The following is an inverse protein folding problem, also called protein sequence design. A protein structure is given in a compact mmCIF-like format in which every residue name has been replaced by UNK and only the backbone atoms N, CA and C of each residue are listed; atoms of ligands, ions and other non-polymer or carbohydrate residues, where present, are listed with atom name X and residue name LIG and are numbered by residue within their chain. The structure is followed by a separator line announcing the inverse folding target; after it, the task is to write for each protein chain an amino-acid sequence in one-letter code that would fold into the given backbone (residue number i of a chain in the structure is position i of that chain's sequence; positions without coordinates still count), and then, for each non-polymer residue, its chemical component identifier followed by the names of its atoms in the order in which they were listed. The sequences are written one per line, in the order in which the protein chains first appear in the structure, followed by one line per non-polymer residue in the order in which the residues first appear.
data_IF_374038694574
#
_entry.id   IF_374038694574
#
_cell.length_a   1.000
_cell.length_b   1.000
_cell.length_c   1.000
_cell.angle_alpha   90.00
_cell.angle_beta   90.00
_cell.angle_gamma   90.00
#
_symmetry.space_group_name_H-M   'P 1'
#
loop_
_entity.id
_entity.type
_entity.pdbx_description
1 polymer ?
#
# COMPACT_ATOMS: atom_id res chain seq x y z
N UNK A 1 -38.59 -35.70 4.26
CA UNK A 1 -37.32 -34.79 4.73
C UNK A 1 -36.11 -35.35 5.10
N UNK A 2 -34.96 -35.10 4.76
CA UNK A 2 -33.76 -35.44 5.34
C UNK A 2 -33.26 -33.94 5.18
N UNK A 3 -32.85 -33.95 6.50
CA UNK A 3 -31.72 -32.78 6.99
C UNK A 3 -31.42 -32.95 8.65
N UNK A 4 -30.21 -32.55 8.97
CA UNK A 4 -29.85 -32.83 10.11
C UNK A 4 -30.56 -31.95 11.11
N UNK A 5 -30.81 -31.99 12.39
CA UNK A 5 -31.70 -30.63 12.88
C UNK A 5 -30.89 -30.00 13.89
N UNK A 6 -29.82 -30.10 13.69
CA UNK A 6 -28.70 -29.50 14.81
C UNK A 6 -28.53 -29.30 16.10
N UNK A 7 -27.15 -29.84 16.47
CA UNK A 7 -27.23 -30.37 17.88
C UNK A 7 -25.54 -30.56 18.29
N UNK A 8 -24.88 -30.22 19.12
CA UNK A 8 -23.65 -30.40 19.45
C UNK A 8 -23.33 -32.15 19.04
N UNK A 9 -21.96 -32.30 18.55
CA UNK A 9 -21.35 -33.14 17.95
C UNK A 9 -20.91 -34.03 19.08
N UNK A 10 -21.62 -34.59 19.43
CA UNK A 10 -21.50 -35.89 20.69
C UNK A 10 -22.30 -36.94 20.99
N UNK A 11 -22.56 -38.10 21.80
CA UNK A 11 -23.35 -39.16 21.53
C UNK A 11 -24.68 -38.68 22.48
N UNK A 12 -24.35 -37.48 23.51
CA UNK A 12 -25.84 -37.08 23.79
C UNK A 12 -25.92 -35.58 23.25
N UNK A 13 -25.71 -35.13 22.47
CA UNK A 13 -25.72 -33.81 22.21
C UNK A 13 -24.78 -32.55 22.73
N UNK A 14 -23.81 -32.92 23.93
CA UNK A 14 -22.72 -32.10 24.33
C UNK A 14 -21.64 -31.77 23.98
N UNK A 15 -22.06 -31.88 22.33
CA UNK A 15 -21.01 -31.34 21.61
C UNK A 15 -20.82 -30.11 21.22
N UNK A 16 -19.45 -29.43 21.24
CA UNK A 16 -19.49 -27.91 20.72
C UNK A 16 -20.85 -27.30 19.85
N UNK A 17 -21.84 -26.96 20.15
CA UNK A 17 -22.75 -26.33 19.59
C UNK A 17 -22.51 -25.16 18.67
N UNK A 18 -21.54 -24.06 19.18
CA UNK A 18 -21.46 -22.96 18.72
C UNK A 18 -20.08 -22.74 18.07
N UNK A 19 -19.82 -23.25 16.55
CA UNK A 19 -18.25 -23.10 16.19
C UNK A 19 -17.31 -21.76 17.02
N UNK A 20 -16.31 -22.58 17.29
CA UNK A 20 -15.47 -21.66 17.89
C UNK A 20 -15.12 -20.05 17.11
N UNK A 21 -15.46 -19.04 16.97
CA UNK A 21 -14.93 -18.09 16.66
C UNK A 21 -13.52 -17.66 16.64
N UNK A 22 -12.91 -16.87 15.70
CA UNK A 22 -11.47 -16.66 15.47
C UNK A 22 -11.31 -15.54 16.40
N UNK A 23 -10.47 -15.17 17.32
CA UNK A 23 -10.23 -13.68 17.85
C UNK A 23 -10.20 -12.72 16.97
N UNK A 24 -9.03 -12.98 15.98
CA UNK A 24 -9.18 -12.18 14.87
C UNK A 24 -8.87 -12.94 13.50
N UNK A 25 -9.67 -11.67 12.62
CA UNK A 25 -9.55 -12.76 10.78
C UNK A 25 -8.53 -11.79 10.06
N UNK A 26 -7.30 -12.48 9.72
CA UNK A 26 -6.72 -11.72 8.44
C UNK A 26 -6.98 -12.42 7.02
N UNK A 27 -7.37 -11.45 6.41
CA UNK A 27 -7.61 -11.41 5.32
C UNK A 27 -7.84 -13.11 4.42
N UNK A 28 -8.87 -13.88 5.41
CA UNK A 28 -8.85 -15.20 4.52
C UNK A 28 -7.49 -15.78 3.98
N UNK A 29 -6.23 -15.43 4.97
CA UNK A 29 -5.06 -15.78 4.36
C UNK A 29 -4.49 -17.32 4.81
N UNK A 30 -5.38 -17.95 5.81
CA UNK A 30 -5.35 -19.35 5.55
C UNK A 30 -4.53 -19.26 7.43
N UNK A 31 -4.40 -20.65 8.21
CA UNK A 31 -4.28 -20.99 9.32
C UNK A 31 -2.40 -21.06 8.88
N UNK A 32 -1.33 -20.45 9.52
CA UNK A 32 -0.11 -20.65 9.20
C UNK A 32 0.42 -19.32 8.18
N UNK A 33 -0.52 -18.57 7.88
CA UNK A 33 -0.02 -17.35 7.14
C UNK A 33 1.25 -16.42 8.20
N UNK A 34 2.52 -16.73 8.19
CA UNK A 34 3.45 -15.57 8.46
C UNK A 34 3.28 -14.67 7.32
N UNK A 35 2.94 -12.88 7.69
CA UNK A 35 3.78 -11.87 7.16
C UNK A 35 5.13 -12.05 6.58
N UNK A 36 5.58 -12.50 5.93
CA UNK A 36 6.86 -12.61 4.93
C UNK A 36 7.54 -10.93 4.96
N UNK A 37 7.82 -11.16 6.16
CA UNK A 37 8.16 -9.55 5.85
C UNK A 37 9.04 -8.52 5.39
N UNK A 38 10.45 -8.42 5.70
CA UNK A 38 11.23 -7.99 4.38
C UNK A 38 12.38 -9.06 4.06
N UNK A 39 11.45 -9.48 3.09
CA UNK A 39 12.13 -10.91 2.00
C UNK A 39 13.22 -10.10 0.97
N UNK A 40 14.27 -10.78 0.89
CA UNK A 40 14.80 -11.12 -0.76
C UNK A 40 14.30 -10.60 -1.89
N UNK A 41 12.80 -11.31 -1.92
CA UNK A 41 12.23 -11.33 -3.35
C UNK A 41 11.36 -9.92 -3.05
N UNK A 42 11.09 -9.46 -1.89
CA UNK A 42 10.09 -8.28 -1.56
C UNK A 42 11.28 -7.14 -1.71
N UNK A 43 12.53 -7.25 -1.07
CA UNK A 43 13.51 -6.18 -1.60
C UNK A 43 13.42 -6.01 -3.60
N UNK A 44 13.99 -6.86 -4.24
CA UNK A 44 13.88 -7.26 -5.59
C UNK A 44 12.75 -6.58 -6.57
N UNK A 45 11.36 -6.86 -5.82
CA UNK A 45 10.44 -6.22 -6.10
C UNK A 45 10.25 -4.70 -6.16
N UNK A 46 10.18 -4.63 -4.83
CA UNK A 46 10.34 -3.26 -4.38
C UNK A 46 11.72 -1.97 -5.57
N UNK A 47 12.61 -2.59 -5.48
CA UNK A 47 13.51 -2.19 -6.18
C UNK A 47 13.22 -2.14 -7.83
N UNK A 48 12.58 -2.94 -8.59
CA UNK A 48 11.80 -2.96 -10.12
C UNK A 48 11.05 -1.98 -10.16
N UNK A 49 10.28 -2.16 -8.62
CA UNK A 49 8.55 -0.90 -8.89
C UNK A 49 9.40 0.52 -9.13
N UNK A 50 10.40 0.76 -8.50
CA UNK A 50 10.43 2.38 -8.18
C UNK A 50 11.64 2.37 -9.25
N UNK A 51 12.16 1.59 -9.56
CA UNK A 51 13.02 1.75 -10.87
C UNK A 51 11.94 2.10 -12.12
N UNK A 52 10.95 1.32 -12.23
CA UNK A 52 9.93 2.00 -13.23
C UNK A 52 9.48 3.11 -13.07
N UNK A 53 8.72 3.24 -12.18
CA UNK A 53 8.66 4.69 -11.45
C UNK A 53 9.61 5.67 -11.67
N UNK A 54 10.58 5.46 -11.45
CA UNK A 54 11.54 6.29 -12.04
C UNK A 54 11.70 6.90 -13.33
N UNK A 55 11.87 5.68 -14.36
CA UNK A 55 12.16 5.85 -15.48
C UNK A 55 11.23 6.05 -16.42
N UNK A 56 9.41 6.04 -15.84
CA UNK A 56 8.69 6.81 -16.31
C UNK A 56 8.52 8.34 -16.46
N UNK A 57 8.03 9.29 -16.95
CA UNK A 57 7.77 10.80 -17.11
C UNK A 57 6.64 11.87 -16.47
N UNK A 58 5.55 10.87 -16.14
CA UNK A 58 4.72 11.47 -15.43
C UNK A 58 4.56 12.42 -13.81
N UNK A 59 4.29 13.44 -14.04
CA UNK A 59 4.05 14.32 -12.51
C UNK A 59 3.70 13.56 -11.16
N UNK A 60 2.60 12.32 -11.83
CA UNK A 60 1.97 11.81 -10.49
C UNK A 60 2.91 11.16 -9.41
N UNK A 61 2.05 10.72 -8.35
CA UNK A 61 3.18 10.40 -7.11
C UNK A 61 2.70 8.80 -7.32
N UNK A 62 3.65 8.06 -6.43
CA UNK A 62 3.26 6.74 -6.39
C UNK A 62 2.82 6.54 -5.25
N UNK A 63 1.29 5.62 -4.86
CA UNK A 63 1.11 5.42 -3.54
C UNK A 63 1.04 4.15 -3.34
N UNK A 64 2.20 3.55 -2.07
CA UNK A 64 1.81 1.98 -1.54
C UNK A 64 0.65 1.34 -1.03
N UNK A 65 -0.27 1.08 -0.98
CA UNK A 65 -1.55 0.54 -0.03
C UNK A 65 -0.94 0.37 1.34
N UNK A 66 -1.82 1.06 2.38
CA UNK A 66 -1.95 0.47 3.96
C UNK A 66 -1.56 -0.92 4.33
N UNK A 67 -1.72 -2.35 3.66
CA UNK A 67 -1.37 -3.16 3.70
C UNK A 67 0.05 -3.63 4.57
N UNK A 68 1.32 -2.71 4.04
CA UNK A 68 2.49 -2.67 4.42
C UNK A 68 3.25 -2.45 5.91
N UNK A 69 3.41 -3.88 6.71
CA UNK A 69 4.23 -3.63 7.62
C UNK A 69 5.21 -2.41 8.14
N UNK A 70 5.52 -1.82 9.04
CA UNK A 70 6.24 -0.78 9.53
C UNK A 70 7.54 -1.15 9.23
N UNK A 71 8.28 -2.38 9.37
CA UNK A 71 9.64 -2.48 8.91
C UNK A 71 9.43 -2.93 6.84
N UNK A 72 8.17 -2.91 6.14
CA UNK A 72 8.58 -3.17 4.87
C UNK A 72 8.25 -1.64 4.68
N UNK A 73 7.59 -0.75 5.07
CA UNK A 73 7.76 0.85 5.00
C UNK A 73 8.82 1.62 5.09
N UNK A 74 9.72 0.78 6.34
CA UNK A 74 10.91 1.70 6.34
C UNK A 74 11.96 0.99 5.18
N UNK A 75 11.77 -0.20 4.41
CA UNK A 75 12.98 -0.80 3.87
C UNK A 75 12.68 -0.01 2.55
N UNK A 76 10.66 0.48 1.97
CA UNK A 76 10.80 1.11 1.07
C UNK A 76 11.55 2.57 1.16
N UNK A 77 11.14 3.24 2.15
CA UNK A 77 11.88 4.31 2.07
C UNK A 77 13.40 4.16 2.01
N UNK A 78 14.30 2.76 2.30
CA UNK A 78 15.53 3.16 2.25
C UNK A 78 15.93 3.21 0.59
N UNK A 79 15.28 2.20 -0.06
CA UNK A 79 15.62 1.88 -1.55
C UNK A 79 15.34 3.37 -1.81
N UNK A 80 14.03 3.65 -2.11
CA UNK A 80 13.62 5.17 -2.37
C UNK A 80 14.82 6.62 -2.31
N UNK A 81 15.40 6.37 -1.08
CA UNK A 81 16.44 7.05 -0.78
C UNK A 81 17.56 6.80 -1.70
N UNK A 82 17.54 5.87 -1.67
CA UNK A 82 19.04 5.24 -3.22
C UNK A 82 18.48 5.69 -4.32
N UNK A 83 16.88 5.89 -4.50
CA UNK A 83 16.95 6.14 -6.21
C UNK A 83 16.97 7.64 -5.88
N UNK A 84 17.03 8.56 -5.23
CA UNK A 84 16.85 10.23 -4.97
C UNK A 84 15.33 10.46 -4.60
N UNK A 85 14.37 9.67 -4.84
CA UNK A 85 12.82 10.06 -4.47
C UNK A 85 12.81 10.80 -3.26
N UNK A 86 11.55 11.08 -3.20
CA UNK A 86 11.02 11.81 -1.61
C UNK A 86 9.95 11.27 -0.95
N UNK A 87 10.12 10.25 -0.48
CA UNK A 87 9.47 9.44 0.25
C UNK A 87 8.63 9.50 1.99
N UNK A 88 7.68 10.05 1.58
CA UNK A 88 6.53 10.28 3.06
C UNK A 88 5.33 9.27 3.14
N UNK A 89 5.21 9.14 4.84
CA UNK A 89 3.75 8.37 5.23
C UNK A 89 3.02 9.37 5.65
N UNK A 90 1.80 8.88 4.93
CA UNK A 90 0.32 9.46 5.43
C UNK A 90 -0.81 8.67 5.80
N UNK A 91 -1.50 9.12 6.81
CA UNK A 91 -2.51 8.72 7.60
C UNK A 91 -1.71 7.83 8.93
N UNK A 92 -2.89 7.25 9.65
CA UNK A 92 -2.22 7.20 10.89
C UNK A 92 -2.96 5.49 11.19
N UNK A 93 -2.30 5.02 12.04
CA UNK A 93 -2.66 3.14 12.06
C UNK A 93 -2.72 2.34 11.07
N UNK A 94 -4.14 2.20 10.49
CA UNK A 94 -4.70 1.53 9.69
C UNK A 94 -4.61 1.96 8.72
N UNK A 95 -4.63 2.78 8.32
CA UNK A 95 -4.88 3.55 7.00
C UNK A 95 -3.48 4.59 6.50
N UNK A 96 -2.09 3.98 7.38
CA UNK A 96 -1.15 4.96 7.50
C UNK A 96 -0.59 4.42 6.27
N UNK A 97 -0.26 4.54 5.13
CA UNK A 97 0.41 4.51 3.52
C UNK A 97 1.74 5.35 3.35
N UNK A 98 2.42 4.95 2.59
CA UNK A 98 3.31 5.29 1.50
C UNK A 98 3.16 5.97 0.29
N UNK A 99 3.74 7.21 0.16
CA UNK A 99 3.71 7.34 -1.15
C UNK A 99 5.81 8.18 -1.32
N UNK A 100 5.66 8.08 -2.81
CA UNK A 100 7.03 8.42 -3.25
C UNK A 100 6.54 9.63 -4.46
N UNK A 101 7.33 10.53 -4.20
CA UNK A 101 7.56 11.52 -5.22
C UNK A 101 8.21 11.96 -5.77
N UNK A 102 9.09 12.34 -7.35
CA UNK A 102 9.65 12.62 -7.73
C UNK A 102 10.10 14.23 -7.53
N UNK A 103 11.65 14.64 -7.51
CA UNK A 103 12.38 15.75 -7.48
C UNK A 103 12.07 16.33 -8.72
N UNK A 104 11.16 17.18 -8.92
CA UNK A 104 11.59 18.52 -10.13
C UNK A 104 11.99 19.69 -9.00
N UNK A 105 12.72 20.45 -10.48
CA UNK A 105 12.99 22.20 -10.18
C UNK A 105 11.88 23.13 -10.41
N UNK A 106 11.77 23.84 -10.03
CA UNK A 106 10.29 24.66 -10.20
C UNK A 106 10.48 25.03 -11.67
N UNK A 107 11.29 25.31 -12.44
CA UNK A 107 11.08 25.06 -13.82
C UNK A 107 10.77 23.88 -14.59
N UNK A 108 10.98 22.79 -14.09
CA UNK A 108 10.69 21.22 -14.54
C UNK A 108 9.46 20.73 -14.34
N UNK A 109 8.70 21.76 -13.05
CA UNK A 109 8.09 21.46 -12.94
C UNK A 109 6.71 22.14 -13.97
N UNK A 110 6.91 23.38 -13.52
CA UNK A 110 6.01 23.94 -14.71
C UNK A 110 5.77 23.65 -16.21
N UNK A 111 7.22 23.09 -16.60
CA UNK A 111 7.20 22.60 -17.64
C UNK A 111 6.43 21.31 -18.30
N UNK A 112 5.97 20.29 -17.14
CA UNK A 112 5.43 19.16 -16.71
C UNK A 112 3.78 19.72 -16.62
N UNK A 113 3.75 20.37 -16.31
CA UNK A 113 2.30 21.28 -16.08
C UNK A 113 1.70 21.69 -17.58
N UNK A 114 2.54 22.29 -17.95
CA UNK A 114 2.15 23.25 -19.02
C UNK A 114 2.14 21.62 -20.34
N UNK A 115 2.52 20.98 -20.14
CA UNK A 115 2.55 19.21 -21.38
C UNK A 115 1.31 18.52 -20.65
N UNK A 116 1.36 18.09 -19.40
CA UNK A 116 0.23 17.03 -19.04
C UNK A 116 -1.15 17.81 -17.75
N UNK A 117 -1.16 19.05 -17.89
CA UNK A 117 -1.67 19.33 -17.73
C UNK A 117 -1.96 19.51 -15.99
N UNK A 118 -3.13 19.95 -15.26
CA UNK A 118 -2.97 20.21 -13.83
C UNK A 118 -3.28 18.88 -12.85
N UNK A 119 -2.98 18.69 -11.61
CA UNK A 119 -2.77 17.47 -10.88
C UNK A 119 -3.62 17.93 -9.57
N UNK A 120 -3.84 17.36 -8.69
CA UNK A 120 -4.19 17.02 -7.77
C UNK A 120 -3.44 17.86 -7.05
N UNK A 121 -2.21 17.98 -7.11
CA UNK A 121 -1.34 18.71 -5.90
C UNK A 121 -0.79 20.39 -6.67
N UNK A 122 -0.93 20.25 -7.59
CA UNK A 122 -0.45 21.45 -8.78
C UNK A 122 -1.52 22.14 -9.71
N UNK A 123 -2.06 23.19 -9.51
CA UNK A 123 -2.48 24.37 -10.49
C UNK A 123 -1.60 24.79 -10.80
N UNK A 124 -1.70 25.58 -12.64
CA UNK A 124 -0.72 26.43 -13.01
C UNK A 124 -1.65 27.51 -13.08
N UNK A 125 -1.54 28.40 -12.61
CA UNK A 125 -1.94 29.96 -12.98
C UNK A 125 -1.25 31.25 -14.03
N UNK A 126 -1.62 30.96 -14.75
CA UNK A 126 -0.82 32.17 -15.65
C UNK A 126 -0.93 33.51 -14.92
N UNK A 127 -0.25 34.61 -14.78
CA UNK A 127 0.13 35.79 -15.17
C UNK A 127 -1.26 36.79 -15.40
N UNK A 128 -1.83 37.48 -14.54
CA UNK A 128 -2.66 38.48 -14.96
C UNK A 128 -2.46 39.46 -16.28
N UNK A 129 -2.96 39.03 -17.35
CA UNK A 129 -2.43 40.47 -18.42
C UNK A 129 -2.28 41.37 -17.77
N UNK A 130 -1.56 42.51 -17.48
CA UNK A 130 -1.04 43.71 -17.11
C UNK A 130 -1.58 44.76 -18.66
#
# INVERSE_FOLDING_TARGET
MMGWTGGGLGKEGSGITEPIRPHEVHHRQGLGHEDAGVTPQFKKRIRDIIQNFRQDSGIEDLAFSPEFSKEQRAEIHRIARQYKLKSSSYGSNKDRHLVLSRKFSAKQLIRKLIEEGSTDKYQLIPPLKM
#
